data_IF_787159122867
#
_entry.id   IF_787159122867
#
_cell.length_a   1.000
_cell.length_b   1.000
_cell.length_c   1.000
_cell.angle_alpha   90.00
_cell.angle_beta   90.00
_cell.angle_gamma   90.00
#
_symmetry.space_group_name_H-M   'P 1'
#
loop_
_entity.id
_entity.type
_entity.pdbx_description
1 polymer ?
#
# COMPACT_ATOMS: atom_id res chain seq x y z
N UNK A 1 12.76 12.67 14.27
CA UNK A 1 13.69 11.22 14.91
C UNK A 1 12.59 10.73 15.77
N UNK A 2 11.34 11.42 16.48
CA UNK A 2 10.39 10.95 17.03
C UNK A 2 9.57 9.81 16.35
N UNK A 3 8.96 10.20 15.00
CA UNK A 3 7.89 9.16 14.47
C UNK A 3 8.56 7.85 13.45
N UNK A 4 10.16 7.97 13.34
CA UNK A 4 10.53 6.82 12.83
C UNK A 4 10.64 5.87 14.01
N UNK A 5 10.64 5.65 14.98
CA UNK A 5 10.59 5.11 16.40
C UNK A 5 8.94 4.19 16.56
N UNK A 6 7.96 5.18 16.26
CA UNK A 6 6.80 4.55 16.33
C UNK A 6 6.10 3.78 15.32
N UNK A 7 6.72 3.85 14.01
CA UNK A 7 6.11 3.66 13.08
C UNK A 7 7.01 1.80 12.76
N UNK A 8 8.01 1.40 13.48
CA UNK A 8 8.53 0.06 13.45
C UNK A 8 8.01 -0.73 14.74
N UNK A 9 7.15 0.00 15.96
CA UNK A 9 7.18 -1.33 17.37
C UNK A 9 5.66 -0.77 17.73
N UNK A 10 4.69 -0.50 16.82
CA UNK A 10 3.01 -0.18 17.01
C UNK A 10 2.09 -1.51 16.68
N UNK A 11 1.00 -1.83 16.76
CA UNK A 11 -0.16 -2.41 16.91
C UNK A 11 -0.50 -2.08 15.31
N UNK A 12 -0.95 -2.86 14.72
CA UNK A 12 -1.22 -2.95 13.31
C UNK A 12 -2.26 -1.83 12.68
N UNK A 13 -3.35 -1.07 13.57
CA UNK A 13 -4.71 0.39 13.66
C UNK A 13 -3.54 1.35 14.18
N UNK A 14 -2.52 1.16 14.97
CA UNK A 14 -1.81 2.51 15.22
C UNK A 14 -0.70 2.66 13.79
N UNK A 15 0.00 1.80 13.77
CA UNK A 15 0.64 1.31 12.07
C UNK A 15 0.41 1.84 11.19
N UNK A 16 -1.11 1.20 10.76
CA UNK A 16 -1.80 2.17 9.58
C UNK A 16 -2.12 3.71 9.61
N UNK A 17 -2.43 4.22 10.89
CA UNK A 17 -2.59 5.76 11.23
C UNK A 17 -1.55 6.04 11.02
N UNK A 18 -0.65 5.70 11.57
CA UNK A 18 0.86 6.49 11.38
C UNK A 18 1.29 6.24 10.13
N UNK A 19 1.66 5.32 9.48
CA UNK A 19 1.76 5.57 7.73
C UNK A 19 0.86 6.33 6.82
N UNK A 20 -0.19 6.71 6.95
CA UNK A 20 -1.40 7.49 6.68
C UNK A 20 -1.06 8.75 6.75
N UNK A 21 -0.46 8.83 7.91
CA UNK A 21 -0.16 10.31 8.23
C UNK A 21 1.06 10.75 7.66
N UNK A 22 2.21 9.96 7.28
CA UNK A 22 3.29 10.33 7.05
C UNK A 22 3.54 10.27 5.29
N UNK A 23 2.53 9.67 4.68
CA UNK A 23 2.24 9.49 3.34
C UNK A 23 1.62 10.63 2.59
N UNK A 24 0.90 11.53 3.97
CA UNK A 24 0.18 12.65 3.33
C UNK A 24 0.87 14.13 4.02
N UNK A 25 2.18 13.96 4.48
CA UNK A 25 2.53 15.20 5.01
C UNK A 25 3.23 15.88 3.80
N UNK A 26 3.64 15.65 2.03
CA UNK A 26 4.34 16.01 1.27
C UNK A 26 5.41 14.95 1.00
N UNK A 27 5.59 13.65 1.89
CA UNK A 27 6.87 12.40 1.65
C UNK A 27 6.71 11.99 0.45
N UNK A 28 5.64 11.55 0.00
CA UNK A 28 5.44 10.82 -1.33
C UNK A 28 6.10 11.48 -2.66
N UNK A 29 6.89 13.00 -2.48
CA UNK A 29 7.67 13.71 -3.47
C UNK A 29 8.93 13.07 -3.89
N UNK A 30 9.60 12.04 -3.36
CA UNK A 30 10.43 11.64 -3.42
C UNK A 30 10.75 10.06 -2.91
N UNK A 31 10.84 9.19 -3.91
CA UNK A 31 10.76 7.79 -3.55
C UNK A 31 12.25 7.67 -2.98
N UNK A 32 13.14 7.90 -2.97
CA UNK A 32 14.45 7.80 -3.05
C UNK A 32 14.38 7.77 -1.23
N UNK A 33 13.71 9.11 -0.69
CA UNK A 33 13.83 9.02 1.02
C UNK A 33 12.50 8.55 1.09
N UNK A 34 11.67 7.89 0.70
CA UNK A 34 10.82 6.88 1.33
C UNK A 34 11.13 5.91 1.39
N UNK A 35 12.21 5.30 0.23
CA UNK A 35 12.76 4.01 0.01
C UNK A 35 13.40 4.08 1.03
N UNK A 36 14.43 4.74 1.97
CA UNK A 36 15.60 5.03 2.82
C UNK A 36 15.06 4.81 4.27
N UNK A 37 13.38 5.53 4.20
CA UNK A 37 13.21 6.07 5.14
C UNK A 37 12.70 3.93 5.86
N UNK A 38 11.87 3.46 5.01
CA UNK A 38 10.88 2.40 5.14
C UNK A 38 12.39 1.04 5.32
N UNK A 39 12.71 0.94 4.37
CA UNK A 39 13.56 -0.44 4.70
C UNK A 39 15.30 -0.16 4.15
N UNK A 40 15.48 -1.31 3.40
CA UNK A 40 17.00 -1.22 2.46
C UNK A 40 16.47 -2.22 1.83
N UNK A 41 17.23 -1.92 0.50
CA UNK A 41 17.11 -2.56 -1.03
C UNK A 41 17.15 -4.56 -0.67
N UNK A 42 15.98 -4.91 -1.28
CA UNK A 42 16.05 -6.43 -1.11
C UNK A 42 16.40 -7.15 -2.39
N UNK A 43 18.49 -7.35 -2.10
CA UNK A 43 19.34 -7.76 -3.20
C UNK A 43 18.62 -9.20 -3.66
N UNK A 44 18.41 -10.06 -3.16
CA UNK A 44 17.47 -11.33 -3.96
C UNK A 44 16.77 -10.83 -4.93
N UNK A 45 16.01 -9.82 -5.34
CA UNK A 45 15.16 -9.74 -6.40
C UNK A 45 16.29 -8.79 -7.67
N UNK A 46 16.66 -9.68 -8.71
CA UNK A 46 17.17 -8.08 -9.81
C UNK A 46 16.74 -7.33 -9.81
N UNK A 47 16.88 -5.98 -10.80
CA UNK A 47 16.63 -4.84 -10.98
C UNK A 47 15.51 -5.45 -11.76
N UNK A 48 16.42 -5.98 -13.36
CA UNK A 48 16.25 -6.35 -14.42
C UNK A 48 14.90 -7.40 -14.44
N UNK A 49 14.49 -7.71 -13.29
CA UNK A 49 13.28 -8.88 -13.31
C UNK A 49 12.40 -8.67 -12.58
N UNK A 50 12.11 -7.39 -12.25
CA UNK A 50 11.37 -7.06 -10.91
C UNK A 50 10.50 -5.48 -11.56
N UNK A 51 9.30 -5.16 -11.19
CA UNK A 51 8.34 -4.26 -11.67
C UNK A 51 8.69 -2.77 -10.68
N UNK A 52 9.02 -3.73 -9.38
CA UNK A 52 9.10 -2.69 -8.41
C UNK A 52 10.11 -3.20 -7.54
N UNK A 53 10.68 -1.82 -6.73
CA UNK A 53 11.84 -2.23 -5.68
C UNK A 53 11.09 -2.45 -4.21
N UNK A 54 11.67 -3.79 -4.19
CA UNK A 54 11.32 -4.08 -2.74
C UNK A 54 12.37 -4.40 -1.86
N UNK A 55 12.04 -4.09 -0.76
CA UNK A 55 12.43 -3.84 0.64
C UNK A 55 12.33 -4.62 1.88
N UNK A 56 13.81 -5.09 2.29
CA UNK A 56 13.65 -5.13 3.77
C UNK A 56 13.10 -4.49 4.45
N UNK A 57 12.21 -4.77 5.08
CA UNK A 57 11.83 -3.56 5.95
C UNK A 57 12.33 -3.31 7.70
N UNK A 58 11.95 -2.32 8.14
CA UNK A 58 12.55 -1.95 9.22
C UNK A 58 11.60 -2.07 10.23
N UNK A 59 9.92 -2.37 9.94
CA UNK A 59 9.16 -2.65 10.94
C UNK A 59 9.22 -4.19 10.81
N UNK A 60 8.90 -4.49 12.14
CA UNK A 60 9.08 -6.62 12.22
C UNK A 60 7.56 -6.98 11.70
N UNK A 61 6.73 -5.93 11.59
CA UNK A 61 5.24 -6.69 11.58
C UNK A 61 5.30 -6.77 10.09
N UNK A 62 6.10 -6.57 8.98
CA UNK A 62 6.35 -6.87 7.65
C UNK A 62 7.31 -7.45 7.58
N UNK A 63 6.83 -8.24 6.14
CA UNK A 63 8.12 -9.34 6.04
C UNK A 63 8.42 -8.21 4.58
N UNK A 64 7.72 -7.73 3.45
CA UNK A 64 8.27 -7.03 2.36
C UNK A 64 7.77 -5.90 2.06
N UNK A 65 8.72 -4.36 1.31
CA UNK A 65 7.77 -3.59 0.81
C UNK A 65 7.78 -3.45 -0.80
N UNK A 66 6.74 -2.95 -1.54
CA UNK A 66 7.28 -2.88 -2.69
C UNK A 66 6.97 -1.24 -3.27
N UNK A 67 8.07 -0.45 -3.93
CA UNK A 67 7.57 0.64 -4.14
C UNK A 67 8.05 0.56 -5.82
N UNK A 68 7.34 1.90 -5.88
CA UNK A 68 7.48 2.67 -7.29
C UNK A 68 7.59 3.59 -7.82
N UNK A 69 8.62 4.28 -8.30
CA UNK A 69 8.95 4.11 -9.44
C UNK A 69 10.14 3.24 -8.85
N UNK A 70 10.96 2.23 -9.84
CA UNK A 70 12.02 1.27 -8.91
C UNK A 70 13.67 2.15 -9.60
N UNK A 71 13.77 3.06 -8.70
CA UNK A 71 15.24 3.86 -9.64
C UNK A 71 16.27 3.40 -9.03
N UNK A 72 17.45 3.44 -10.01
CA UNK A 72 18.66 3.32 -9.50
C UNK A 72 19.13 4.44 -9.22
N UNK A 73 20.55 4.07 -8.16
CA UNK A 73 21.09 5.70 -7.49
C UNK A 73 21.70 6.78 -8.79
N UNK A 74 21.65 6.23 -10.00
CA UNK A 74 21.75 7.40 -11.16
C UNK A 74 20.94 8.17 -11.61
N UNK A 75 19.97 7.49 -10.89
CA UNK A 75 18.45 8.25 -12.23
C UNK A 75 18.15 9.26 -11.38
N UNK A 76 17.57 10.56 -11.43
CA UNK A 76 16.78 11.73 -10.83
C UNK A 76 16.00 10.85 -10.22
N UNK A 77 15.31 11.58 -9.01
CA UNK A 77 14.35 11.63 -7.77
C UNK A 77 13.18 11.52 -8.75
N UNK A 78 12.37 10.76 -8.26
CA UNK A 78 10.87 10.99 -8.74
C UNK A 78 9.93 10.92 -7.44
N UNK A 79 8.90 11.63 -7.43
CA UNK A 79 7.52 11.22 -6.96
C UNK A 79 7.51 9.42 -6.74
N UNK A 80 6.57 8.99 -5.52
CA UNK A 80 6.22 7.72 -5.39
C UNK A 80 4.88 7.98 -6.33
N UNK A 81 4.41 6.39 -6.89
CA UNK A 81 3.83 6.36 -7.63
C UNK A 81 2.76 5.31 -6.88
N UNK A 82 3.47 4.05 -6.01
CA UNK A 82 2.79 3.23 -5.88
C UNK A 82 3.59 2.67 -4.82
N UNK A 83 2.88 2.70 -3.29
CA UNK A 83 3.38 1.98 -1.87
C UNK A 83 2.58 0.59 -1.85
N UNK A 84 2.90 -0.74 -1.78
CA UNK A 84 2.53 -1.92 -1.13
C UNK A 84 3.32 -2.35 -0.07
N UNK A 85 2.69 -2.78 1.36
CA UNK A 85 2.92 -3.41 2.49
C UNK A 85 2.62 -4.47 2.67
N UNK A 86 3.65 -5.67 3.39
CA UNK A 86 2.58 -6.93 3.73
C UNK A 86 3.66 -7.38 4.55
N UNK A 87 2.88 -8.12 5.37
CA UNK A 87 3.70 -9.36 6.72
C UNK A 87 2.34 -10.05 7.02
N UNK A 88 3.08 -11.44 7.45
CA UNK A 88 2.06 -12.26 8.36
C UNK A 88 1.99 -11.90 9.79
N UNK A 89 2.56 -10.60 10.52
CA UNK A 89 2.13 -9.72 11.88
C UNK A 89 1.61 -8.99 11.66
N UNK A 90 1.36 -8.60 10.01
CA UNK A 90 -0.04 -7.24 9.96
C UNK A 90 -1.27 -7.66 9.88
N UNK A 91 -1.93 -7.23 10.78
CA UNK A 91 -3.55 -7.80 10.86
C UNK A 91 -4.43 -6.54 11.09
N UNK A 92 -4.68 -5.93 9.96
CA UNK A 92 -5.98 -4.80 9.51
C UNK A 92 -7.19 -5.69 9.38
N UNK A 93 -7.97 -5.04 10.65
CA UNK A 93 -9.41 -5.46 10.26
C UNK A 93 -9.99 -4.74 9.28
N UNK A 94 -11.37 -4.75 8.45
CA UNK A 94 -11.91 -3.64 7.81
C UNK A 94 -12.43 -2.67 8.41
N UNK A 95 -12.55 -2.56 9.89
CA UNK A 95 -13.58 -1.23 10.43
C UNK A 95 -12.31 -0.32 10.24
N UNK A 96 -10.81 -1.04 10.35
CA UNK A 96 -9.96 -0.28 10.77
C UNK A 96 -9.29 0.85 9.32
N UNK A 97 -9.55 0.17 8.48
CA UNK A 97 -9.56 0.97 7.22
C UNK A 97 -10.83 2.08 6.83
N UNK A 98 -11.78 1.50 7.00
CA UNK A 98 -13.21 2.48 7.16
C UNK A 98 -13.41 3.08 8.20
N UNK A 99 -12.85 3.22 9.26
CA UNK A 99 -12.74 4.38 9.57
C UNK A 99 -12.07 5.92 9.10
N UNK A 100 -10.58 5.17 8.31
CA UNK A 100 -9.87 6.46 7.50
C UNK A 100 -10.50 6.47 6.08
N UNK A 101 -10.81 5.43 5.39
CA UNK A 101 -11.31 5.12 3.92
C UNK A 101 -12.94 4.79 3.94
N UNK A 102 -14.15 5.48 4.34
CA UNK A 102 -15.17 4.83 4.01
C UNK A 102 -16.06 4.89 2.91
N UNK A 103 -15.18 5.56 1.29
CA UNK A 103 -16.16 5.10 0.35
C UNK A 103 -14.92 3.86 -0.16
N UNK A 104 -15.61 1.91 -0.02
CA UNK A 104 -15.12 1.01 0.03
C UNK A 104 -15.91 0.44 -1.33
N UNK A 105 -15.29 -0.54 -1.81
CA UNK A 105 -16.17 -1.61 -3.04
C UNK A 105 -15.35 -3.03 -3.21
N UNK A 106 -15.74 -4.35 -3.28
CA UNK A 106 -15.50 -5.45 -3.94
C UNK A 106 -15.13 -5.35 -4.90
N UNK A 107 -14.02 -5.59 -5.29
CA UNK A 107 -13.60 -5.77 -7.28
C UNK A 107 -13.34 -7.31 -6.80
N UNK A 108 -13.23 -8.26 -7.95
CA UNK A 108 -13.00 -9.16 -8.71
C UNK A 108 -11.30 -8.82 -9.08
N UNK A 109 -10.01 -9.45 -8.57
CA UNK A 109 -9.18 -9.69 -8.99
C UNK A 109 -9.33 -11.00 -10.03
N UNK A 110 -9.10 -10.87 -10.85
CA UNK A 110 -9.45 -12.13 -12.18
C UNK A 110 -7.59 -12.38 -12.45
N UNK A 111 -6.92 -11.48 -12.29
CA UNK A 111 -5.14 -11.84 -12.40
C UNK A 111 -4.58 -12.36 -11.42
N UNK A 112 -4.81 -12.35 -10.08
CA UNK A 112 -4.39 -12.96 -8.52
C UNK A 112 -5.39 -13.74 -8.16
N UNK A 113 -6.53 -14.06 -9.31
CA UNK A 113 -7.53 -15.25 -8.33
C UNK A 113 -8.06 -15.13 -6.71
N UNK A 114 -8.80 -14.02 -7.32
CA UNK A 114 -9.49 -13.34 -5.13
C UNK A 114 -10.30 -12.24 -5.70
N UNK A 115 -10.61 -11.87 -4.20
CA UNK A 115 -10.99 -10.03 -4.21
C UNK A 115 -10.45 -8.93 -3.88
N UNK A 116 -10.31 -7.87 -4.27
CA UNK A 116 -9.92 -6.95 -3.85
C UNK A 116 -10.72 -5.91 -2.96
N UNK A 117 -10.68 -5.51 -1.76
CA UNK A 117 -11.10 -4.21 -1.27
C UNK A 117 -10.57 -3.31 -1.50
N UNK A 118 -11.20 -2.19 -2.36
CA UNK A 118 -11.02 -1.01 -3.19
C UNK A 118 -11.05 0.12 -2.54
N UNK A 119 -10.59 1.54 -2.24
CA UNK A 119 -11.22 2.19 -1.66
C UNK A 119 -10.49 3.47 -2.06
N UNK A 120 -11.90 3.90 -2.78
CA UNK A 120 -11.42 5.20 -3.74
C UNK A 120 -13.17 5.95 -3.90
N UNK A 121 -13.17 7.25 -4.12
CA UNK A 121 -11.93 8.41 -3.60
C UNK A 121 -11.59 8.22 -2.13
N UNK A 122 -10.77 8.52 -2.15
CA UNK A 122 -10.07 8.86 -0.84
C UNK A 122 -10.11 10.12 -0.49
N UNK A 123 -10.16 10.41 0.81
CA UNK A 123 -10.12 12.36 0.83
C UNK A 123 -9.15 13.15 0.22
N UNK A 124 -9.07 14.07 0.14
CA UNK A 124 -7.90 15.05 -0.46
C UNK A 124 -6.68 15.46 0.44
N UNK A 125 -7.25 14.99 2.15
CA UNK A 125 -6.35 15.26 2.83
C UNK A 125 -4.74 14.29 2.68
N UNK A 126 -5.32 13.42 2.12
CA UNK A 126 -3.73 12.32 1.78
C UNK A 126 -3.56 12.58 0.06
N UNK A 127 -1.95 12.27 0.29
CA UNK A 127 -1.40 12.62 -1.12
C UNK A 127 -1.61 11.19 -1.95
N UNK A 128 -2.57 10.30 -1.69
CA UNK A 128 -2.70 9.32 -2.47
C UNK A 128 -3.83 9.15 -2.84
N UNK A 129 -4.31 8.78 -4.03
CA UNK A 129 -5.85 8.97 -4.74
C UNK A 129 -6.62 7.49 -4.22
N UNK A 130 -5.88 6.16 -3.90
CA UNK A 130 -6.89 4.85 -3.86
C UNK A 130 -5.64 4.26 -2.82
N UNK A 131 -6.28 3.53 -2.06
CA UNK A 131 -6.30 1.87 -1.38
C UNK A 131 -6.40 0.93 -1.57
N UNK A 132 -5.68 -0.15 -1.49
CA UNK A 132 -6.12 -1.59 -1.60
C UNK A 132 -5.56 -2.55 -0.90
N UNK A 133 -6.46 -3.52 -0.50
CA UNK A 133 -5.93 -4.84 0.02
C UNK A 133 -6.63 -6.50 -0.66
N UNK A 134 -5.63 -7.17 -0.85
CA UNK A 134 -6.00 -8.04 -1.50
C UNK A 134 -6.64 -9.45 -0.47
N UNK A 135 -7.41 -9.75 -1.14
CA UNK A 135 -8.29 -10.66 -0.24
C UNK A 135 -8.16 -12.19 -0.97
N UNK A 136 -7.47 -12.99 -0.69
CA UNK A 136 -7.85 -14.33 -1.15
C UNK A 136 -8.90 -14.96 -0.49
N UNK A 137 -9.97 -14.81 -0.96
CA UNK A 137 -10.97 -15.15 -0.01
C UNK A 137 -12.17 -16.04 -1.57
N UNK A 138 -13.18 -17.06 -1.19
CA UNK A 138 -14.00 -17.51 -1.74
C UNK A 138 -15.20 -16.44 -1.70
N UNK A 139 -15.77 -16.30 -2.49
CA UNK A 139 -17.07 -15.01 -2.88
C UNK A 139 -18.02 -14.64 -1.66
N UNK A 140 -17.45 -13.34 -0.86
CA UNK A 140 -18.39 -12.70 0.23
C UNK A 140 -18.43 -11.57 -0.24
N UNK A 141 -19.83 -11.14 0.67
CA UNK A 141 -20.29 -9.41 0.61
C UNK A 141 -19.15 -8.78 1.55
N UNK A 142 -19.24 -7.78 1.52
CA UNK A 142 -18.69 -6.90 2.49
C UNK A 142 -18.97 -7.12 4.22
N UNK A 143 -20.31 -7.09 4.56
CA UNK A 143 -20.97 -7.25 5.41
C UNK A 143 -20.59 -8.70 6.17
N UNK A 144 -19.94 -9.70 5.61
CA UNK A 144 -19.48 -10.96 5.70
C UNK A 144 -17.77 -10.79 6.23
N UNK A 145 -17.48 -9.90 5.97
CA UNK A 145 -15.53 -9.73 6.08
C UNK A 145 -15.07 -9.22 7.37
N UNK A 146 -16.21 -9.11 8.43
CA UNK A 146 -15.79 -8.53 9.67
C UNK A 146 -14.56 -8.69 10.50
N UNK A 147 -14.67 -10.46 10.45
CA UNK A 147 -13.69 -11.05 11.36
C UNK A 147 -12.25 -11.23 10.32
N UNK A 148 -12.14 -10.76 9.10
CA UNK A 148 -10.90 -11.40 8.16
C UNK A 148 -10.26 -10.44 8.66
N UNK A 149 -8.37 -10.79 8.90
CA UNK A 149 -7.49 -10.09 9.23
C UNK A 149 -6.75 -10.03 7.76
N UNK A 150 -6.26 -8.40 7.18
CA UNK A 150 -5.99 -8.11 6.17
C UNK A 150 -4.67 -8.21 6.64
N UNK A 151 -3.72 -9.09 5.44
CA UNK A 151 -2.15 -8.62 6.00
C UNK A 151 -1.19 -7.71 5.09
N UNK A 152 -2.15 -7.28 3.77
CA UNK A 152 -1.74 -7.01 2.57
C UNK A 152 -2.14 -5.33 2.58
N UNK A 153 -1.52 -4.42 2.26
CA UNK A 153 -2.27 -3.27 1.66
C UNK A 153 -0.88 -2.39 0.71
N UNK A 154 -2.06 -1.47 -0.12
CA UNK A 154 -1.31 -0.80 -1.11
C UNK A 154 -2.04 0.61 -1.26
N UNK A 155 -1.22 1.30 -1.62
CA UNK A 155 -1.65 3.19 -1.38
C UNK A 155 -0.97 3.37 -2.87
N UNK A 156 -1.72 4.08 -4.02
CA UNK A 156 -1.85 4.53 -5.17
C UNK A 156 -1.70 6.38 -5.23
N UNK A 157 -0.72 6.87 -6.08
CA UNK A 157 -0.12 8.60 -5.38
C UNK A 157 -0.76 8.89 -6.74
N UNK A 158 -0.72 8.65 -8.20
CA UNK A 158 -0.87 9.02 -9.24
C UNK A 158 -2.09 8.94 -9.91
N UNK A 159 -2.35 9.94 -11.04
CA UNK A 159 -3.87 9.98 -11.53
C UNK A 159 -4.06 9.32 -12.54
N UNK A 160 -4.71 8.27 -13.37
CA UNK A 160 -6.17 8.28 -13.35
C UNK A 160 -6.70 7.02 -12.74
N UNK A 161 -7.95 6.06 -12.51
CA UNK A 161 -8.27 5.15 -12.55
C UNK A 161 -9.31 5.28 -14.26
N UNK A 162 -9.30 4.93 -15.08
CA UNK A 162 -10.66 5.05 -15.88
C UNK A 162 -11.14 3.45 -15.62
N UNK A 163 -12.60 4.06 -15.45
CA UNK A 163 -13.69 2.52 -15.17
C UNK A 163 -13.86 2.02 -16.30
N UNK A 164 -13.76 0.93 -15.99
CA UNK A 164 -14.07 0.32 -17.60
C UNK A 164 -14.68 -1.28 -17.03
N UNK A 165 -15.40 -1.61 -18.23
CA UNK A 165 -16.31 -2.62 -17.88
C UNK A 165 -15.72 -3.98 -17.00
N UNK A 166 -14.59 -3.80 -17.58
CA UNK A 166 -13.65 -4.96 -16.57
C UNK A 166 -12.96 -4.59 -15.66
N UNK A 167 -13.25 -3.31 -14.64
CA UNK A 167 -12.75 -2.97 -13.67
C UNK A 167 -11.80 -1.70 -14.03
N UNK A 168 -11.26 -1.12 -13.38
CA UNK A 168 -10.12 0.00 -13.27
C UNK A 168 -8.73 -0.65 -13.70
N UNK A 169 -8.60 0.22 -15.04
CA UNK A 169 -6.92 0.55 -15.70
C UNK A 169 -6.05 1.58 -15.20
N UNK A 170 -5.19 1.03 -14.86
CA UNK A 170 -4.29 2.72 -15.00
C UNK A 170 -3.80 3.13 -16.09
N UNK A 171 -3.89 4.55 -15.88
CA UNK A 171 -3.41 5.20 -17.33
C UNK A 171 -2.11 6.01 -16.94
N UNK A 172 -1.18 5.88 -17.95
CA UNK A 172 0.52 7.08 -17.86
C UNK A 172 -0.20 8.34 -17.72
#
# INVERSE_FOLDING_TARGET
MTETKRLNNTKSKEWLYLITEFLSNGNSKSTRAISDFLGSENKKYKKNERGSKFLIPKNTNLNYIAVNPDLEETETDKPVTYLAFSGEKLNLKLNYLTELFPNVELIENTYDGGIQLFFNPVDNRFDFTAVACQIFTDYKSLDELTDLSINGISFMFKPNKIKTRAGYIMTE
#
